data_IF_957364795900
#
_entry.id   IF_957364795900
#
_cell.length_a   1.000
_cell.length_b   1.000
_cell.length_c   1.000
_cell.angle_alpha   90.00
_cell.angle_beta   90.00
_cell.angle_gamma   90.00
#
_symmetry.space_group_name_H-M   'P 1'
#
loop_
_entity.id
_entity.type
_entity.pdbx_description
1 polymer ?
#
# COMPACT_ATOMS: atom_id res chain seq x y z
N UNK A 1 25.21 1.25 17.78
CA UNK A 1 25.37 0.02 16.70
C UNK A 1 25.20 1.01 15.61
N UNK A 2 25.39 0.43 14.16
CA UNK A 2 25.38 1.01 13.29
C UNK A 2 24.30 0.07 12.45
N UNK A 3 23.30 0.97 11.87
CA UNK A 3 22.57 0.03 11.11
C UNK A 3 22.79 -0.75 9.81
N UNK A 4 22.31 -1.95 9.99
CA UNK A 4 22.96 -2.53 8.05
C UNK A 4 22.11 -1.32 7.61
N UNK A 5 22.50 -1.51 6.06
CA UNK A 5 22.02 -1.21 4.58
C UNK A 5 20.34 -1.56 4.44
N UNK A 6 20.63 -2.47 5.24
CA UNK A 6 18.84 -2.90 4.53
C UNK A 6 17.91 -2.80 5.50
N UNK A 7 18.18 -2.83 7.03
CA UNK A 7 17.34 -1.49 7.95
C UNK A 7 17.18 -0.62 7.79
N UNK A 8 17.81 0.59 7.04
CA UNK A 8 17.70 2.02 7.40
C UNK A 8 16.60 1.64 5.73
N UNK A 9 17.04 1.06 4.54
CA UNK A 9 16.39 0.99 3.47
C UNK A 9 15.00 0.63 3.72
N UNK A 10 14.39 -0.41 4.74
CA UNK A 10 13.20 -0.92 5.28
C UNK A 10 12.71 0.26 6.13
N UNK A 11 13.37 0.91 6.80
CA UNK A 11 13.18 1.95 7.97
C UNK A 11 12.22 3.40 7.06
N UNK A 12 12.90 3.31 5.82
CA UNK A 12 12.55 4.51 4.69
C UNK A 12 11.03 4.23 4.18
N UNK A 13 11.44 3.10 3.60
CA UNK A 13 10.46 2.12 3.18
C UNK A 13 8.72 2.28 3.98
N UNK A 14 9.06 1.62 5.53
CA UNK A 14 7.89 1.84 5.96
C UNK A 14 7.74 3.37 6.26
N UNK A 15 8.63 4.12 6.52
CA UNK A 15 8.43 5.35 6.42
C UNK A 15 7.49 6.20 5.64
N UNK A 16 7.97 5.76 4.42
CA UNK A 16 7.26 6.44 3.08
C UNK A 16 5.69 5.80 2.77
N UNK A 17 5.25 4.08 3.52
CA UNK A 17 4.17 4.24 3.25
C UNK A 17 3.57 4.49 4.18
N UNK A 18 3.73 4.41 5.47
CA UNK A 18 3.38 5.78 6.36
C UNK A 18 2.28 6.42 6.62
N UNK A 19 3.62 7.31 5.35
CA UNK A 19 2.92 8.89 4.79
C UNK A 19 2.09 8.92 3.87
N UNK A 20 2.33 7.83 2.54
CA UNK A 20 1.55 7.63 1.63
C UNK A 20 -0.07 7.85 2.15
N UNK A 21 -0.50 6.82 3.35
CA UNK A 21 -1.24 6.31 3.61
C UNK A 21 -1.96 7.33 4.39
N UNK A 22 -0.98 8.32 5.17
CA UNK A 22 -1.80 9.26 5.96
C UNK A 22 -2.41 10.47 4.34
N UNK A 23 -1.57 10.68 3.28
CA UNK A 23 -2.02 11.45 2.54
C UNK A 23 -3.17 11.10 1.85
N UNK A 24 -3.13 9.85 1.86
CA UNK A 24 -4.14 8.83 0.78
C UNK A 24 -5.84 9.01 1.85
N UNK A 25 -5.36 8.65 3.44
CA UNK A 25 -6.59 8.64 4.02
C UNK A 25 -6.93 10.30 4.32
N UNK A 26 -6.34 11.38 4.30
CA UNK A 26 -6.77 12.72 4.24
C UNK A 26 -7.22 13.30 3.32
N UNK A 27 -6.90 12.61 2.39
CA UNK A 27 -7.22 13.69 0.92
C UNK A 27 -9.01 12.92 0.47
N UNK A 28 -8.97 11.56 0.59
CA UNK A 28 -10.18 11.06 0.58
C UNK A 28 -11.25 11.35 1.47
N UNK A 29 -10.95 11.43 2.68
CA UNK A 29 -12.00 12.13 3.77
C UNK A 29 -12.09 13.41 3.54
N UNK A 30 -11.49 14.41 2.97
CA UNK A 30 -12.06 15.82 2.83
C UNK A 30 -13.14 15.53 1.36
N UNK A 31 -12.81 14.51 0.30
CA UNK A 31 -13.07 14.88 -1.05
C UNK A 31 -14.58 14.01 -0.35
N UNK A 32 -14.93 13.34 0.32
CA UNK A 32 -15.99 12.46 0.61
C UNK A 32 -16.96 13.55 1.65
N UNK A 33 -16.15 14.29 1.89
CA UNK A 33 -16.58 15.20 3.13
C UNK A 33 -17.73 16.34 2.33
N UNK A 34 -16.72 16.79 0.76
CA UNK A 34 -17.45 17.58 0.30
C UNK A 34 -18.17 17.31 -0.88
N UNK A 35 -18.31 15.64 -1.57
CA UNK A 35 -18.81 15.68 -2.34
C UNK A 35 -20.43 15.11 -1.65
N UNK A 36 -20.50 14.73 -0.20
CA UNK A 36 -21.38 14.47 0.39
C UNK A 36 -21.71 16.26 0.61
N UNK A 37 -21.64 17.01 1.43
CA UNK A 37 -22.04 18.53 0.92
C UNK A 37 -23.12 18.48 -0.27
N UNK A 38 -21.84 18.56 -1.62
CA UNK A 38 -22.57 18.79 -2.79
C UNK A 38 -23.86 17.90 -3.34
N UNK A 39 -23.93 16.25 -3.10
CA UNK A 39 -25.35 16.06 -3.04
C UNK A 39 -26.25 16.45 -2.33
N UNK A 40 -26.24 16.51 -1.11
CA UNK A 40 -26.59 17.07 -0.01
C UNK A 40 -27.71 18.64 -0.57
N UNK A 41 -26.89 19.02 -1.15
CA UNK A 41 -27.07 20.68 -1.87
C UNK A 41 -28.03 20.32 -2.90
N UNK A 42 -27.69 19.84 -3.78
CA UNK A 42 -28.63 19.08 -5.00
C UNK A 42 -29.83 18.45 -5.18
N UNK A 43 -29.89 18.00 -3.88
CA UNK A 43 -30.91 17.24 -3.32
C UNK A 43 -31.91 18.52 -2.79
N UNK A 44 -31.49 19.07 -1.95
CA UNK A 44 -32.00 20.33 -1.31
C UNK A 44 -32.68 20.98 -2.40
N UNK A 45 -31.68 21.75 -3.29
CA UNK A 45 -31.57 22.65 -4.77
C UNK A 45 -33.28 21.77 -5.40
N UNK A 46 -33.26 20.64 -5.68
CA UNK A 46 -33.86 19.98 -6.31
C UNK A 46 -35.84 20.10 -5.50
N UNK A 47 -35.35 19.71 -4.10
CA UNK A 47 -36.78 19.45 -3.23
C UNK A 47 -37.69 21.32 -3.69
N UNK A 48 -36.81 21.96 -3.24
CA UNK A 48 -36.74 23.24 -3.80
C UNK A 48 -38.15 23.98 -4.72
N UNK A 49 -36.86 23.51 -5.80
CA UNK A 49 -37.80 23.45 -7.01
C UNK A 49 -39.04 22.59 -7.53
N UNK A 50 -39.38 21.87 -6.53
CA UNK A 50 -39.94 21.05 -7.05
C UNK A 50 -41.74 21.73 -5.91
N UNK A 51 -41.22 21.64 -5.13
CA UNK A 51 -42.15 22.88 -3.96
C UNK A 51 -42.15 23.90 -4.59
N UNK A 52 -41.95 24.12 -5.46
CA UNK A 52 -42.02 26.30 -6.11
C UNK A 52 -42.39 26.09 -7.69
N UNK A 53 -42.68 24.96 -8.13
CA UNK A 53 -42.70 24.37 -9.50
C UNK A 53 -43.41 25.48 -10.04
N UNK A 54 -44.13 25.97 -9.73
CA UNK A 54 -45.49 26.97 -10.75
C UNK A 54 -44.71 28.58 -10.57
N UNK A 55 -44.34 29.14 -9.64
CA UNK A 55 -43.47 30.15 -9.32
C UNK A 55 -42.10 30.21 -10.01
N UNK A 56 -41.45 29.46 -9.92
CA UNK A 56 -40.16 29.21 -11.08
C UNK A 56 -40.52 29.20 -12.67
N UNK A 57 -41.57 28.52 -12.80
CA UNK A 57 -41.45 28.70 -14.24
C UNK A 57 -42.20 29.79 -14.80
N UNK A 58 -42.93 30.47 -13.83
CA UNK A 58 -43.37 31.85 -14.20
C UNK A 58 -42.74 32.72 -14.33
N UNK A 59 -41.34 33.12 -13.35
CA UNK A 59 -40.77 33.67 -13.17
C UNK A 59 -39.63 33.74 -13.96
N UNK A 60 -39.06 32.42 -14.43
CA UNK A 60 -37.82 32.15 -15.00
C UNK A 60 -37.82 31.09 -16.52
N UNK A 61 -38.72 30.98 -17.16
CA UNK A 61 -39.57 29.99 -18.00
C UNK A 61 -37.99 29.46 -18.30
N UNK A 62 -38.00 27.73 -18.48
CA UNK A 62 -37.34 26.71 -19.44
C UNK A 62 -35.79 26.67 -18.36
N UNK A 63 -35.67 27.04 -17.09
CA UNK A 63 -34.66 26.96 -15.74
C UNK A 63 -34.85 25.54 -15.49
N UNK A 64 -36.32 25.18 -15.68
CA UNK A 64 -36.03 24.19 -14.45
C UNK A 64 -35.76 22.43 -14.93
N UNK A 65 -35.94 22.15 -16.49
CA UNK A 65 -35.30 21.66 -16.49
C UNK A 65 -33.70 21.17 -16.54
N UNK A 66 -33.05 21.96 -17.40
CA UNK A 66 -31.72 21.90 -17.30
C UNK A 66 -30.98 22.25 -16.11
N UNK A 67 -31.57 22.88 -15.04
CA UNK A 67 -30.85 23.04 -13.80
C UNK A 67 -31.57 21.34 -12.90
N UNK A 68 -32.64 20.63 -13.19
CA UNK A 68 -32.97 19.65 -12.60
C UNK A 68 -31.78 18.18 -13.19
N UNK A 69 -31.78 18.63 -14.22
CA UNK A 69 -30.94 17.24 -15.07
C UNK A 69 -29.39 17.20 -14.55
N UNK A 70 -29.09 19.00 -14.50
CA UNK A 70 -27.52 18.63 -14.03
C UNK A 70 -27.23 18.74 -12.16
N UNK A 71 -28.22 18.93 -11.45
CA UNK A 71 -28.26 18.45 -10.41
C UNK A 71 -28.43 16.77 -10.16
N UNK A 72 -29.42 15.98 -11.29
CA UNK A 72 -29.66 14.59 -11.27
C UNK A 72 -28.24 13.83 -11.25
N UNK A 73 -27.37 14.87 -12.36
CA UNK A 73 -25.88 13.68 -12.76
C UNK A 73 -24.66 14.44 -11.79
N UNK A 74 -25.19 15.24 -11.42
CA UNK A 74 -24.17 15.99 -10.05
C UNK A 74 -24.45 14.59 -8.85
N UNK A 75 -25.73 14.64 -8.62
CA UNK A 75 -25.92 13.26 -7.42
C UNK A 75 -25.54 11.91 -7.82
N UNK A 76 -25.75 11.79 -9.08
CA UNK A 76 -25.10 10.48 -9.87
C UNK A 76 -23.41 10.32 -9.89
N UNK A 77 -22.91 11.34 -10.20
CA UNK A 77 -21.50 11.07 -9.90
C UNK A 77 -20.74 11.25 -8.71
N UNK A 78 -21.59 11.87 -7.85
CA UNK A 78 -21.31 11.97 -6.19
C UNK A 78 -20.78 10.86 -5.65
N UNK A 79 -21.86 10.19 -6.09
CA UNK A 79 -22.68 8.61 -5.23
C UNK A 79 -21.83 7.69 -6.24
N UNK A 80 -21.87 7.89 -7.27
CA UNK A 80 -20.88 6.80 -7.91
C UNK A 80 -19.25 7.08 -7.52
N UNK A 81 -18.89 8.08 -7.67
CA UNK A 81 -17.27 8.70 -7.03
C UNK A 81 -17.50 7.79 -4.76
N UNK A 82 -18.45 8.27 -4.66
CA UNK A 82 -18.18 7.36 -3.01
C UNK A 82 -18.38 5.67 -3.03
N UNK A 83 -19.03 5.16 -4.11
CA UNK A 83 -18.61 3.79 -4.18
C UNK A 83 -17.17 3.52 -4.52
N UNK A 84 -16.69 4.27 -5.77
CA UNK A 84 -15.65 3.89 -6.23
C UNK A 84 -14.56 3.90 -5.26
N UNK A 85 -14.31 5.14 -4.91
CA UNK A 85 -13.77 5.60 -2.89
C UNK A 85 -13.43 4.84 -2.22
N UNK A 86 -14.69 4.11 -2.02
CA UNK A 86 -14.70 3.17 -1.34
C UNK A 86 -14.13 1.42 -1.60
N UNK A 87 -14.51 1.31 -3.05
CA UNK A 87 -13.38 0.44 -3.13
C UNK A 87 -12.25 0.45 -3.14
N UNK A 88 -11.49 1.91 -4.04
CA UNK A 88 -10.43 1.82 -3.80
C UNK A 88 -9.95 1.63 -2.48
N UNK A 89 -10.06 2.04 -1.43
CA UNK A 89 -9.54 2.39 -0.32
C UNK A 89 -9.38 0.96 0.53
N UNK A 90 -10.81 -0.30 -0.05
CA UNK A 90 -10.56 -1.54 0.46
C UNK A 90 -9.17 -2.17 -0.36
N UNK A 91 -9.30 -1.95 -1.94
CA UNK A 91 -8.11 -2.37 -2.09
C UNK A 91 -6.31 -1.97 -1.87
N UNK A 92 -6.42 -0.34 -1.64
CA UNK A 92 -5.84 0.05 -0.46
C UNK A 92 -4.96 -0.68 0.55
N UNK A 93 -6.16 -0.67 1.69
CA UNK A 93 -5.89 -1.73 3.16
C UNK A 93 -5.15 -2.89 3.02
N UNK A 94 -6.17 -3.81 1.64
CA UNK A 94 -5.80 -4.83 1.44
C UNK A 94 -3.76 -5.26 1.35
N UNK A 95 -3.65 -3.94 0.37
CA UNK A 95 -2.00 -4.17 -0.46
C UNK A 95 -1.62 -3.93 1.09
N UNK A 96 -1.72 -2.83 2.03
CA UNK A 96 -0.89 -2.36 2.71
C UNK A 96 -0.35 -3.55 3.98
N UNK A 97 -2.15 -3.99 3.91
CA UNK A 97 -2.08 -5.58 4.69
C UNK A 97 -1.04 -6.59 4.61
N UNK A 98 -0.81 -6.72 3.42
CA UNK A 98 0.26 -7.84 2.87
C UNK A 98 2.02 -7.33 2.93
N UNK A 99 1.85 -5.79 2.53
CA UNK A 99 3.03 -5.29 2.77
C UNK A 99 3.71 -5.42 3.92
N UNK A 100 2.58 -4.92 5.09
CA UNK A 100 2.81 -4.94 6.81
C UNK A 100 3.22 -6.69 7.01
N UNK A 101 2.43 -7.14 6.25
CA UNK A 101 3.08 -8.47 6.75
C UNK A 101 4.58 -9.54 6.22
N UNK A 102 4.43 -8.58 5.05
CA UNK A 102 6.22 -8.94 4.39
C UNK A 102 7.23 -8.39 5.33
N UNK A 103 6.89 -6.55 5.50
CA UNK A 103 8.10 -6.16 6.19
C UNK A 103 7.90 -6.51 8.02
N UNK A 104 7.15 -7.35 8.11
CA UNK A 104 7.50 -8.09 9.64
C UNK A 104 8.94 -8.61 9.71
N UNK A 105 9.43 -8.52 11.20
CA UNK A 105 10.71 -8.06 11.73
C UNK A 105 11.82 -9.17 11.02
N UNK A 106 11.59 -9.91 9.88
CA UNK A 106 12.61 -11.43 9.64
C UNK A 106 13.32 -10.63 8.24
N UNK A 107 14.53 -9.98 9.19
CA UNK A 107 15.67 -9.56 8.44
C UNK A 107 16.49 -10.90 7.98
N UNK A 108 16.28 -11.76 6.97
CA UNK A 108 17.25 -12.69 6.71
C UNK A 108 17.62 -12.32 5.00
N UNK A 109 19.21 -12.00 5.75
CA UNK A 109 19.90 -12.38 4.27
C UNK A 109 20.23 -13.85 4.97
N UNK A 110 20.63 -14.61 4.09
CA UNK A 110 20.99 -15.99 4.15
C UNK A 110 22.28 -16.08 5.02
N UNK A 111 22.78 -16.46 5.92
CA UNK A 111 23.78 -16.57 6.09
C UNK A 111 24.61 -18.23 5.83
N UNK A 112 25.28 -18.13 4.53
CA UNK A 112 25.65 -19.04 4.07
C UNK A 112 27.28 -19.83 4.83
N UNK A 113 27.05 -21.29 4.63
CA UNK A 113 28.09 -22.31 5.11
C UNK A 113 29.57 -21.39 4.69
N UNK A 114 30.80 -21.18 4.90
CA UNK A 114 31.92 -20.86 4.41
C UNK A 114 32.47 -22.60 4.24
N UNK A 115 32.86 -23.16 3.61
CA UNK A 115 33.75 -24.16 3.66
C UNK A 115 35.16 -24.38 4.18
N UNK A 116 35.77 -22.96 4.62
CA UNK A 116 36.90 -22.89 5.34
C UNK A 116 36.77 -23.23 6.66
N UNK A 117 35.63 -22.98 7.46
CA UNK A 117 34.70 -23.10 8.90
C UNK A 117 35.26 -24.86 9.23
N UNK A 118 35.78 -25.40 7.79
CA UNK A 118 35.20 -27.05 8.28
C UNK A 118 37.35 -27.50 8.83
N UNK A 119 38.11 -26.69 8.22
CA UNK A 119 39.32 -26.37 8.78
C UNK A 119 39.07 -25.43 9.99
N UNK A 120 38.67 -24.38 10.58
CA UNK A 120 38.62 -23.64 11.50
C UNK A 120 38.72 -24.24 12.85
N UNK A 121 39.31 -23.09 13.88
CA UNK A 121 39.74 -23.28 15.16
C UNK A 121 38.56 -23.11 16.22
N UNK A 122 38.80 -23.86 17.12
CA UNK A 122 37.47 -23.31 18.28
C UNK A 122 37.07 -22.46 18.18
N UNK A 123 38.32 -21.23 18.44
CA UNK A 123 37.32 -19.65 18.80
C UNK A 123 37.04 -19.19 17.61
N UNK A 124 37.13 -19.51 16.51
CA UNK A 124 36.90 -19.09 15.31
C UNK A 124 35.52 -19.46 15.03
N UNK A 125 34.97 -21.06 15.14
CA UNK A 125 33.97 -21.36 15.26
C UNK A 125 32.54 -20.51 16.30
N UNK A 126 33.63 -20.04 17.63
CA UNK A 126 32.59 -19.36 18.70
C UNK A 126 32.42 -18.10 18.48
N UNK A 127 33.21 -17.44 17.55
CA UNK A 127 32.83 -16.27 17.30
C UNK A 127 32.36 -16.03 16.00
N UNK A 128 32.24 -16.88 15.20
CA UNK A 128 31.28 -16.90 13.77
C UNK A 128 29.61 -17.21 14.59
N UNK A 129 29.84 -18.14 15.62
CA UNK A 129 28.35 -18.43 16.05
C UNK A 129 27.71 -16.90 17.09
N UNK A 130 28.61 -16.15 17.57
CA UNK A 130 28.66 -15.14 18.20
C UNK A 130 28.22 -13.91 17.14
N UNK A 131 29.05 -13.73 15.84
CA UNK A 131 28.95 -12.57 15.91
C UNK A 131 27.62 -12.47 14.16
N UNK A 132 27.49 -13.70 13.64
CA UNK A 132 26.04 -14.29 13.11
C UNK A 132 25.02 -14.39 13.24
N UNK A 133 24.83 -14.97 14.65
CA UNK A 133 23.82 -15.86 15.08
C UNK A 133 23.17 -15.27 16.55
N UNK A 134 24.59 -14.41 16.80
CA UNK A 134 24.12 -13.74 18.67
C UNK A 134 24.00 -14.87 19.44
N UNK A 135 24.55 -15.93 19.19
CA UNK A 135 24.42 -17.39 20.15
C UNK A 135 25.76 -17.45 20.17
N UNK A 136 26.94 -17.46 21.08
CA UNK A 136 27.88 -18.21 21.67
C UNK A 136 27.40 -18.59 23.30
N UNK A 137 27.90 -20.40 22.93
CA UNK A 137 27.56 -20.89 23.95
C UNK A 137 28.52 -20.87 24.94
N UNK A 138 28.15 -20.41 26.33
CA UNK A 138 28.78 -20.62 27.03
C UNK A 138 30.21 -21.13 27.77
N UNK A 139 30.92 -21.48 27.13
CA UNK A 139 32.51 -22.03 28.13
C UNK A 139 33.13 -21.48 28.91
N UNK A 140 34.02 -22.27 29.81
CA UNK A 140 34.54 -21.93 30.85
C UNK A 140 35.90 -21.14 29.96
N UNK A 141 36.52 -20.17 30.42
CA UNK A 141 37.27 -19.54 29.95
C UNK A 141 39.21 -19.83 29.44
N UNK A 142 38.87 -21.16 30.75
CA UNK A 142 40.00 -22.21 30.60
C UNK A 142 40.02 -23.42 30.14
N UNK A 143 39.08 -23.62 29.26
CA UNK A 143 38.72 -25.20 28.05
C UNK A 143 40.62 -25.50 28.00
N UNK A 144 40.42 -26.96 28.62
CA UNK A 144 41.90 -27.61 27.84
C UNK A 144 41.48 -28.15 26.69
N UNK A 145 42.89 -28.42 26.14
CA UNK A 145 42.77 -28.67 24.07
C UNK A 145 41.88 -30.00 24.23
N UNK A 146 42.23 -31.11 25.15
CA UNK A 146 41.29 -32.34 24.98
C UNK A 146 39.75 -32.09 24.74
N UNK A 147 39.11 -31.33 25.48
CA UNK A 147 38.07 -30.96 25.63
C UNK A 147 37.21 -29.47 23.76
N UNK A 148 38.47 -29.09 23.77
CA UNK A 148 38.29 -28.29 23.08
C UNK A 148 38.38 -29.30 21.49
N UNK A 149 38.85 -30.26 21.03
CA UNK A 149 39.49 -31.23 20.44
C UNK A 149 37.46 -32.22 20.32
N UNK A 150 37.22 -32.85 21.59
CA UNK A 150 36.09 -33.34 21.31
C UNK A 150 34.94 -32.43 20.89
N UNK A 151 34.71 -31.34 21.20
CA UNK A 151 33.91 -30.09 21.22
C UNK A 151 33.65 -29.61 19.69
N UNK A 152 35.29 -29.40 19.13
CA UNK A 152 35.18 -28.46 17.97
C UNK A 152 34.19 -29.44 17.07
N UNK A 153 34.16 -30.65 16.40
CA UNK A 153 33.39 -31.05 15.41
C UNK A 153 31.56 -30.78 15.89
N UNK A 154 31.43 -30.74 17.17
CA UNK A 154 30.19 -30.53 17.60
C UNK A 154 29.65 -28.89 17.16
N UNK A 155 30.71 -28.61 17.48
CA UNK A 155 29.86 -26.79 17.35
C UNK A 155 30.14 -26.52 15.66
N UNK A 156 31.69 -26.69 14.89
CA UNK A 156 31.04 -26.79 13.44
C UNK A 156 29.19 -27.88 12.94
N UNK A 157 29.39 -28.62 12.94
CA UNK A 157 27.92 -29.44 12.97
C UNK A 157 26.82 -28.36 13.50
N UNK A 158 26.99 -27.86 14.71
CA UNK A 158 25.52 -26.80 15.30
C UNK A 158 25.95 -25.51 14.50
N UNK A 159 26.99 -24.82 14.00
CA UNK A 159 27.02 -23.76 13.11
C UNK A 159 26.42 -24.26 11.95
N UNK A 160 27.05 -25.67 10.92
CA UNK A 160 25.99 -25.82 9.89
C UNK A 160 24.48 -26.12 9.58
N UNK A 161 24.33 -26.80 11.09
CA UNK A 161 22.89 -26.53 11.11
C UNK A 161 22.40 -25.32 10.96
N UNK A 162 22.70 -24.21 11.54
CA UNK A 162 22.30 -23.12 12.09
C UNK A 162 22.50 -22.46 10.22
N UNK A 163 23.45 -22.36 9.54
CA UNK A 163 23.47 -21.83 8.44
C UNK A 163 22.15 -22.44 7.66
N UNK A 164 22.33 -23.78 7.22
CA UNK A 164 21.36 -24.61 6.68
C UNK A 164 19.83 -24.20 7.13
N UNK A 165 19.51 -23.96 8.06
CA UNK A 165 18.15 -23.67 8.67
C UNK A 165 18.01 -22.03 8.28
N UNK A 166 18.86 -21.12 7.74
CA UNK A 166 18.77 -19.86 7.47
C UNK A 166 18.23 -19.31 6.57
N UNK A 167 19.03 -20.54 5.18
CA UNK A 167 18.92 -20.84 4.13
C UNK A 167 17.66 -21.37 3.90
N UNK A 168 17.33 -22.41 4.28
CA UNK A 168 15.71 -22.44 3.98
C UNK A 168 14.88 -21.76 4.70
N UNK A 169 14.75 -20.73 5.75
CA UNK A 169 13.91 -19.47 6.41
C UNK A 169 14.14 -18.50 5.16
N UNK A 170 15.39 -18.08 4.40
CA UNK A 170 15.11 -17.39 3.40
C UNK A 170 14.45 -17.78 2.01
N UNK A 171 14.30 -18.90 1.83
CA UNK A 171 13.93 -19.85 1.00
C UNK A 171 12.53 -19.75 1.02
N UNK A 172 11.81 -20.07 2.27
CA UNK A 172 10.47 -20.26 2.83
C UNK A 172 9.95 -18.44 2.47
N UNK A 173 10.92 -17.42 3.11
CA UNK A 173 9.93 -16.04 2.90
C UNK A 173 10.38 -15.99 1.56
N UNK A 174 11.49 -15.80 0.35
CA UNK A 174 11.13 -15.56 -0.97
C UNK A 174 10.19 -16.20 -2.10
N UNK A 175 10.06 -17.12 -1.51
CA UNK A 175 8.37 -17.97 -1.73
C UNK A 175 7.04 -17.24 -1.34
N UNK A 176 7.28 -16.98 0.18
CA UNK A 176 6.31 -16.32 0.23
C UNK A 176 6.12 -14.54 -0.63
N UNK A 177 7.24 -13.97 -0.23
CA UNK A 177 7.19 -12.98 -1.61
C UNK A 177 6.93 -13.36 -3.00
N UNK A 178 7.29 -14.04 -3.37
CA UNK A 178 6.89 -14.59 -4.85
C UNK A 178 4.96 -14.87 -4.50
N UNK A 179 4.51 -15.46 -3.38
CA UNK A 179 2.79 -15.98 -3.39
C UNK A 179 2.31 -14.66 -2.78
N UNK A 180 2.79 -13.74 -2.61
CA UNK A 180 1.97 -12.17 -1.89
C UNK A 180 2.08 -11.66 -3.51
N UNK A 181 3.29 -11.40 -4.03
CA UNK A 181 2.85 -11.05 -6.21
C UNK A 181 2.00 -11.62 -6.62
N UNK A 182 1.77 -12.70 -6.41
CA UNK A 182 0.63 -14.02 -7.20
C UNK A 182 -0.55 -13.58 -6.95
N UNK A 183 -0.55 -13.48 -5.69
CA UNK A 183 -2.25 -13.13 -4.93
C UNK A 183 -2.35 -11.55 -4.88
N UNK A 184 -2.01 -10.88 -4.53
CA UNK A 184 -2.02 -9.26 -4.56
C UNK A 184 -2.11 -9.02 -5.94
N UNK A 185 -1.41 -9.09 -6.77
CA UNK A 185 -0.64 -8.64 -8.18
C UNK A 185 -1.52 -9.51 -9.09
N UNK A 186 -1.98 -11.05 -9.12
CA UNK A 186 -1.96 -11.62 -10.40
C UNK A 186 -0.51 -11.89 -11.63
N UNK A 187 0.41 -11.73 -10.79
CA UNK A 187 1.68 -12.32 -11.26
C UNK A 187 1.92 -13.99 -11.41
N UNK A 188 2.76 -14.15 -12.34
CA UNK A 188 3.32 -16.18 -12.28
C UNK A 188 4.59 -15.52 -11.74
N UNK A 189 4.16 -17.04 -10.86
CA UNK A 189 5.38 -17.44 -9.88
C UNK A 189 6.64 -17.21 -10.04
N UNK A 190 7.23 -18.07 -11.31
CA UNK A 190 7.87 -17.81 -11.40
C UNK A 190 9.03 -16.65 -12.16
N UNK A 191 8.27 -15.65 -13.18
CA UNK A 191 8.56 -14.34 -13.28
C UNK A 191 8.66 -13.36 -12.07
N UNK A 192 8.30 -13.69 -11.18
CA UNK A 192 8.45 -12.82 -9.57
C UNK A 192 9.76 -13.06 -9.19
N UNK A 193 10.05 -14.13 -8.88
CA UNK A 193 11.12 -15.30 -8.63
C UNK A 193 12.82 -14.24 -9.08
N UNK A 194 12.36 -14.74 -10.64
CA UNK A 194 13.13 -14.13 -11.57
C UNK A 194 13.76 -12.72 -11.70
N UNK A 195 12.73 -11.55 -11.35
CA UNK A 195 12.51 -10.65 -10.82
C UNK A 195 13.42 -9.64 -9.50
N UNK A 196 12.85 -10.81 -8.35
CA UNK A 196 13.50 -10.38 -7.02
C UNK A 196 15.18 -10.76 -7.18
N UNK A 197 15.83 -11.30 -8.40
CA UNK A 197 16.85 -11.69 -8.95
C UNK A 197 17.23 -10.53 -9.68
N UNK A 198 16.18 -9.72 -10.22
CA UNK A 198 16.88 -8.36 -11.31
C UNK A 198 16.02 -7.20 -11.57
N UNK A 199 16.34 -6.32 -10.48
CA UNK A 199 15.55 -5.53 -10.35
C UNK A 199 15.55 -4.66 -11.55
N UNK A 200 15.73 -4.55 -12.44
CA UNK A 200 15.68 -3.57 -13.82
C UNK A 200 14.17 -3.81 -14.66
N UNK A 201 13.31 -4.49 -14.38
CA UNK A 201 12.12 -4.98 -14.85
C UNK A 201 10.97 -4.35 -14.13
N UNK A 202 10.37 -2.85 -14.54
CA UNK A 202 9.60 -2.30 -14.20
C UNK A 202 8.54 -2.75 -13.79
N UNK A 203 8.12 -2.39 -12.39
CA UNK A 203 6.29 -3.06 -12.33
C UNK A 203 4.80 -2.64 -12.81
N UNK A 204 4.08 -3.47 -13.12
CA UNK A 204 2.76 -3.08 -14.14
C UNK A 204 2.01 -3.14 -12.76
N UNK A 205 1.98 -3.07 -11.22
CA UNK A 205 0.83 -2.95 -10.03
C UNK A 205 0.18 -1.42 -10.10
N UNK A 206 1.08 -0.75 -10.33
CA UNK A 206 0.62 0.39 -10.66
C UNK A 206 -0.30 0.74 -11.70
N UNK A 207 -0.45 -0.04 -12.42
CA UNK A 207 -1.39 0.24 -13.62
C UNK A 207 -3.04 0.12 -13.14
N UNK A 208 -3.09 -0.93 -12.54
CA UNK A 208 -4.64 -1.07 -12.02
C UNK A 208 -5.43 -0.25 -10.77
N UNK A 209 -3.80 -0.04 -10.14
CA UNK A 209 -4.93 0.87 -8.96
C UNK A 209 -4.95 2.31 -9.84
N UNK A 210 -3.84 2.51 -10.50
CA UNK A 210 -3.59 3.77 -11.22
C UNK A 210 -4.75 4.81 -12.02
N UNK A 211 -5.42 3.24 -12.55
CA UNK A 211 -6.42 2.98 -13.22
C UNK A 211 -8.15 3.29 -12.15
N UNK A 212 -7.86 2.80 -11.19
CA UNK A 212 -8.82 2.97 -10.39
C UNK A 212 -9.13 4.82 -9.70
N UNK A 213 -7.88 4.74 -9.21
CA UNK A 213 -7.97 6.40 -8.77
C UNK A 213 -8.13 7.65 -10.00
N UNK A 214 -7.44 7.24 -11.58
CA UNK A 214 -8.16 7.91 -12.63
C UNK A 214 -9.77 7.67 -12.55
N UNK A 215 -9.84 6.70 -12.31
CA UNK A 215 -11.68 6.79 -12.41
C UNK A 215 -12.75 7.41 -11.45
N UNK A 216 -11.90 6.85 -10.43
CA UNK A 216 -12.53 7.87 -8.96
C UNK A 216 -12.29 9.45 -9.02
N UNK A 217 -11.30 10.00 -9.68
CA UNK A 217 -10.80 11.14 -9.84
C UNK A 217 -11.71 11.76 -10.62
N UNK A 218 -11.90 11.30 -11.76
CA UNK A 218 -12.61 11.29 -12.78
C UNK A 218 -14.62 11.71 -12.52
N UNK A 219 -14.92 10.74 -11.73
CA UNK A 219 -16.29 10.72 -10.76
C UNK A 219 -16.29 11.89 -9.95
N UNK A 220 -15.48 12.12 -9.36
CA UNK A 220 -14.96 13.63 -8.42
C UNK A 220 -15.49 15.17 -9.26
N UNK A 221 -14.41 15.04 -10.55
CA UNK A 221 -14.57 15.97 -11.16
C UNK A 221 -16.16 16.42 -11.92
N UNK A 222 -16.39 15.05 -12.59
CA UNK A 222 -17.34 15.72 -13.62
C UNK A 222 -18.91 15.74 -12.21
N UNK A 223 -18.83 15.38 -11.30
CA UNK A 223 -19.57 16.05 -10.09
C UNK A 223 -19.33 17.32 -9.88
N UNK A 224 -18.34 17.39 -9.79
CA UNK A 224 -18.26 18.55 -9.63
C UNK A 224 -18.68 19.82 -10.76
N UNK A 225 -18.08 19.84 -12.14
CA UNK A 225 -18.55 20.62 -13.24
C UNK A 225 -19.57 20.44 -13.69
N UNK A 226 -20.79 19.08 -13.35
CA UNK A 226 -22.54 19.35 -13.51
C UNK A 226 -22.74 20.24 -12.49
N UNK A 227 -22.66 20.27 -10.68
CA UNK A 227 -22.86 21.47 -9.79
C UNK A 227 -22.71 22.89 -10.08
N UNK A 228 -21.05 22.90 -10.42
CA UNK A 228 -20.71 24.31 -11.19
C UNK A 228 -21.36 24.86 -12.44
N UNK A 229 -21.79 24.02 -13.88
CA UNK A 229 -22.20 24.25 -14.60
C UNK A 229 -23.90 25.25 -14.32
N UNK A 230 -24.39 23.84 -12.83
CA UNK A 230 -25.89 24.11 -12.59
C UNK A 230 -25.98 25.90 -11.89
N UNK A 231 -24.65 25.99 -11.72
CA UNK A 231 -24.48 27.52 -10.99
C UNK A 231 -24.70 28.22 -11.81
N UNK A 232 -23.78 27.95 -12.81
CA UNK A 232 -23.69 29.14 -14.03
C UNK A 232 -25.21 29.43 -14.76
N UNK A 233 -25.34 28.23 -15.12
CA UNK A 233 -27.03 28.28 -15.88
C UNK A 233 -27.77 29.01 -15.26
N UNK A 234 -28.00 28.93 -13.55
CA UNK A 234 -28.96 29.56 -12.51
C UNK A 234 -28.75 31.32 -13.14
N UNK A 235 -27.25 31.40 -13.07
CA UNK A 235 -26.47 32.79 -12.91
C UNK A 235 -27.18 33.58 -14.02
N UNK A 236 -26.68 32.38 -15.55
CA UNK A 236 -27.03 33.74 -16.81
C UNK A 236 -28.40 33.49 -17.11
N UNK A 237 -29.49 32.80 -16.34
CA UNK A 237 -30.81 32.54 -16.58
C UNK A 237 -31.44 33.90 -15.98
N UNK A 238 -31.44 34.11 -14.87
CA UNK A 238 -31.52 35.41 -13.63
C UNK A 238 -31.02 36.19 -14.38
N UNK A 239 -29.74 36.60 -15.41
CA UNK A 239 -29.10 37.91 -16.06
C UNK A 239 -30.44 38.46 -17.06
N UNK A 240 -30.42 37.32 -17.60
CA UNK A 240 -31.22 37.42 -18.65
C UNK A 240 -32.77 37.38 -18.35
N UNK A 241 -33.38 37.47 -17.25
CA UNK A 241 -34.56 37.40 -17.10
C UNK A 241 -34.75 38.63 -16.82
N UNK A 242 -35.69 39.38 -18.00
CA UNK A 242 -36.46 40.64 -17.70
C UNK A 242 -37.67 40.61 -16.49
N UNK A 243 -36.73 41.05 -15.70
CA UNK A 243 -37.17 41.75 -14.26
C UNK A 243 -38.52 42.84 -14.91
#
# INVERSE_FOLDING_TARGET
>A
MVKRPGEALKEFAKAKLDLDRRIIEFNYSKADEFITWLIGFAIGAISLIVSNLELIHKNVPGIIKPTVLLFAITIFFGLAYRYSSFLFVIKFKKLESYFEGVFSEHNMTPIEYDPDYDNASFEVILFALAYDFNRAPTFPADLSEEIKKVELPKLKKYYKELCERSKKEYEIENEYWAEVDETAFKLNKQKSIDKLMNPSQNFNIGFNLRRWALITDLLYLLSLLFFVSTVIVISIRLLHSPF
#
